data_IF_017400994149
#
_entry.id   IF_017400994149
#
_cell.length_a   1.000
_cell.length_b   1.000
_cell.length_c   1.000
_cell.angle_alpha   90.00
_cell.angle_beta   90.00
_cell.angle_gamma   90.00
#
_symmetry.space_group_name_H-M   'P 1'
#
loop_
_entity.id
_entity.type
_entity.pdbx_description
1 polymer ?
#
# COMPACT_ATOMS: atom_id res chain seq x y z
N UNK A 1 8.17 2.11 -26.84
CA UNK A 1 7.38 2.67 -25.84
C UNK A 1 8.56 2.69 -24.79
N UNK A 2 8.22 4.38 -23.93
CA UNK A 2 9.30 4.65 -22.77
C UNK A 2 8.75 4.11 -21.33
N UNK A 3 9.95 3.85 -20.40
CA UNK A 3 9.91 3.35 -19.45
C UNK A 3 9.80 4.03 -18.02
N UNK A 4 8.65 3.64 -17.22
CA UNK A 4 8.42 4.72 -16.34
C UNK A 4 8.58 3.98 -15.21
N UNK A 5 9.78 4.53 -14.43
CA UNK A 5 9.83 4.18 -13.02
C UNK A 5 9.05 4.84 -11.72
N UNK A 6 8.58 3.68 -10.76
CA UNK A 6 7.38 4.12 -9.75
C UNK A 6 7.90 3.56 -8.54
N UNK A 7 7.94 4.91 -7.51
CA UNK A 7 8.71 4.22 -6.24
C UNK A 7 7.20 4.84 -5.47
N UNK A 8 6.70 4.24 -4.12
CA UNK A 8 5.97 3.96 -3.54
C UNK A 8 6.05 3.95 -1.99
N UNK A 9 5.04 4.01 -0.99
CA UNK A 9 5.20 3.83 0.26
C UNK A 9 4.97 2.73 0.60
N UNK A 10 6.44 1.98 1.69
CA UNK A 10 6.05 0.61 2.31
C UNK A 10 4.58 -0.05 3.11
N UNK A 11 3.94 0.90 2.55
CA UNK A 11 2.48 -0.09 3.47
C UNK A 11 1.39 -0.75 2.33
N UNK A 12 0.90 -0.81 2.84
CA UNK A 12 -0.22 -1.80 2.04
C UNK A 12 -0.90 -0.55 0.82
N UNK A 13 -0.93 0.30 0.89
CA UNK A 13 -1.90 1.36 0.15
C UNK A 13 -0.92 1.79 -0.94
N UNK A 14 0.48 2.38 -0.32
CA UNK A 14 1.83 2.52 -1.34
C UNK A 14 1.99 1.29 -2.39
N UNK A 15 1.77 0.26 -1.73
CA UNK A 15 1.86 -1.19 -2.74
C UNK A 15 0.41 -1.63 -3.71
N UNK A 16 -0.21 -1.30 -3.13
CA UNK A 16 -1.72 -0.77 -4.11
C UNK A 16 -1.70 -0.22 -4.98
N UNK A 17 -1.13 0.74 -4.71
CA UNK A 17 -1.13 2.24 -5.24
C UNK A 17 -0.70 1.97 -6.78
N UNK A 18 0.83 1.69 -6.00
CA UNK A 18 1.68 1.30 -7.49
C UNK A 18 1.32 0.25 -8.39
N UNK A 19 1.09 -0.92 -7.62
CA UNK A 19 0.28 -1.93 -8.63
C UNK A 19 -0.86 -1.16 -9.49
N UNK A 20 -1.38 -0.28 -9.34
CA UNK A 20 -3.18 0.04 -9.86
C UNK A 20 -2.07 1.37 -11.01
N UNK A 21 -1.48 2.43 -10.26
CA UNK A 21 -0.38 3.18 -11.51
C UNK A 21 0.32 2.18 -12.56
N UNK A 22 1.30 1.03 -12.47
CA UNK A 22 1.24 0.68 -13.33
C UNK A 22 0.10 -0.10 -14.63
N UNK A 23 -1.22 -0.50 -13.82
CA UNK A 23 -2.23 -0.93 -15.01
C UNK A 23 -2.57 0.55 -15.47
N UNK A 24 -2.88 1.34 -14.78
CA UNK A 24 -2.71 2.68 -15.44
C UNK A 24 -2.21 3.34 -16.46
N UNK A 25 -0.77 3.67 -16.76
CA UNK A 25 0.55 3.95 -17.56
C UNK A 25 0.82 2.94 -18.15
N UNK A 26 0.48 1.01 -18.20
CA UNK A 26 0.38 0.25 -18.73
C UNK A 26 -0.76 0.79 -20.05
N UNK A 27 -2.16 1.05 -19.97
CA UNK A 27 -2.82 1.30 -20.49
C UNK A 27 -2.66 2.53 -21.22
N UNK A 28 -2.15 3.20 -20.72
CA UNK A 28 -1.68 4.67 -22.05
C UNK A 28 -0.07 4.63 -22.58
N UNK A 29 -0.24 3.04 -22.92
CA UNK A 29 1.10 2.57 -23.41
C UNK A 29 2.15 3.01 -22.98
N UNK A 30 2.78 3.02 -21.72
CA UNK A 30 4.47 3.37 -21.35
C UNK A 30 4.45 1.66 -20.74
N UNK A 31 5.71 1.62 -20.64
CA UNK A 31 6.32 0.53 -19.93
C UNK A 31 6.54 0.51 -18.70
N UNK A 32 6.11 -0.46 -17.65
CA UNK A 32 6.29 0.26 -16.29
C UNK A 32 6.64 -0.42 -15.02
N UNK A 33 8.03 -0.13 -14.10
CA UNK A 33 8.73 -1.03 -13.40
C UNK A 33 8.99 -0.45 -12.00
N UNK A 34 8.71 -1.56 -11.29
CA UNK A 34 8.55 -0.98 -9.93
C UNK A 34 9.76 -0.77 -9.26
N UNK A 35 10.21 0.31 -9.05
CA UNK A 35 11.31 0.53 -7.86
C UNK A 35 11.64 0.34 -6.20
N UNK A 36 12.40 0.38 -5.89
CA UNK A 36 12.59 -0.05 -4.24
C UNK A 36 11.29 1.07 -3.18
N UNK A 37 10.72 0.65 -2.51
CA UNK A 37 9.73 1.53 -2.11
C UNK A 37 10.39 2.60 -1.09
N UNK A 38 9.68 3.55 -0.69
CA UNK A 38 10.28 4.80 -0.06
C UNK A 38 9.79 4.75 1.42
N UNK A 39 10.94 5.04 2.53
CA UNK A 39 10.29 5.14 3.78
C UNK A 39 10.08 6.93 3.81
N UNK A 40 9.70 6.71 5.46
CA UNK A 40 9.79 8.45 6.20
C UNK A 40 11.02 8.67 6.87
N UNK A 41 12.04 7.88 6.73
CA UNK A 41 12.82 8.16 7.98
C UNK A 41 13.54 9.86 7.58
N UNK A 42 13.70 10.48 8.66
CA UNK A 42 14.42 11.89 8.59
C UNK A 42 15.18 12.21 7.41
N UNK A 43 16.22 11.25 7.69
CA UNK A 43 17.44 11.33 6.72
C UNK A 43 16.31 11.55 4.95
N UNK A 44 15.58 10.57 4.74
CA UNK A 44 14.94 10.52 3.40
C UNK A 44 14.78 11.36 3.33
N UNK A 45 14.25 12.26 4.23
CA UNK A 45 13.32 13.39 4.07
C UNK A 45 14.11 15.01 4.06
N UNK A 46 15.46 14.97 4.43
CA UNK A 46 16.44 15.83 4.44
C UNK A 46 16.59 15.89 3.45
N UNK A 47 17.00 14.64 2.42
CA UNK A 47 17.89 14.75 1.37
C UNK A 47 16.99 14.01 0.02
N UNK A 48 15.66 14.83 0.38
CA UNK A 48 14.47 14.59 -0.74
C UNK A 48 14.64 15.13 -2.46
N UNK A 49 15.06 16.14 -2.11
CA UNK A 49 15.00 17.23 -3.60
C UNK A 49 16.47 16.43 -4.14
N UNK A 50 17.81 15.71 -3.42
CA UNK A 50 18.77 15.05 -4.27
C UNK A 50 18.39 13.38 -3.84
N UNK A 51 17.12 13.14 -3.81
CA UNK A 51 16.95 11.56 -4.03
C UNK A 51 17.81 11.28 -5.36
N UNK A 52 17.95 10.23 -5.82
CA UNK A 52 18.17 9.50 -7.09
C UNK A 52 17.62 8.65 -7.40
N UNK A 53 16.72 8.90 -8.05
CA UNK A 53 15.54 8.56 -9.38
C UNK A 53 15.83 8.16 -10.29
N UNK A 54 15.70 7.19 -11.31
CA UNK A 54 15.67 6.96 -12.35
C UNK A 54 14.66 7.56 -13.01
N UNK A 55 14.87 8.40 -13.73
CA UNK A 55 13.49 9.06 -14.64
C UNK A 55 13.39 8.12 -16.46
N UNK A 56 12.15 8.39 -16.73
CA UNK A 56 11.00 9.22 -16.02
C UNK A 56 10.33 8.38 -15.13
N UNK A 57 9.98 8.98 -13.80
CA UNK A 57 9.19 8.29 -12.63
C UNK A 57 7.67 9.14 -12.57
N UNK A 58 7.09 8.01 -11.38
CA UNK A 58 5.80 8.31 -10.92
C UNK A 58 6.11 7.92 -9.53
N UNK A 59 5.87 9.12 -8.96
CA UNK A 59 5.57 8.71 -6.83
C UNK A 59 4.08 8.37 -6.66
N UNK A 60 4.02 7.69 -5.87
CA UNK A 60 2.44 7.43 -5.50
C UNK A 60 2.64 7.40 -3.96
N UNK A 61 1.44 7.87 -2.96
CA UNK A 61 1.47 8.06 -1.98
C UNK A 61 2.44 8.29 -0.98
N UNK A 62 3.21 9.49 -1.55
CA UNK A 62 4.52 9.66 -0.85
C UNK A 62 4.45 11.48 -1.27
N UNK A 63 5.56 11.92 -0.38
CA UNK A 63 5.81 13.78 -0.85
C UNK A 63 5.54 13.50 -1.81
N UNK A 64 5.56 15.22 -2.92
CA UNK A 64 6.21 15.15 -3.85
C UNK A 64 7.53 15.44 -4.33
N UNK A 65 7.93 15.49 -5.43
CA UNK A 65 9.07 15.67 -6.01
C UNK A 65 9.42 16.52 -7.08
N UNK A 66 9.37 17.56 -7.54
CA UNK A 66 9.50 18.64 -9.00
C UNK A 66 9.52 17.66 -10.13
N UNK A 67 10.54 17.01 -10.23
CA UNK A 67 11.01 16.25 -11.59
C UNK A 67 10.29 14.78 -11.77
N UNK A 68 9.11 14.89 -10.75
CA UNK A 68 8.10 13.60 -11.34
C UNK A 68 7.48 13.60 -12.23
N UNK A 69 7.26 12.57 -13.39
CA UNK A 69 6.91 12.55 -14.46
C UNK A 69 5.42 12.47 -13.94
N UNK A 70 5.02 11.61 -13.22
CA UNK A 70 3.68 11.67 -12.35
C UNK A 70 3.61 11.76 -10.96
N UNK A 71 2.29 12.12 -10.46
CA UNK A 71 2.59 12.34 -8.96
C UNK A 71 0.84 11.73 -8.40
N UNK A 72 0.72 11.46 -7.26
CA UNK A 72 -0.83 10.71 -6.93
C UNK A 72 -0.45 10.64 -5.26
N UNK A 73 -1.35 11.01 -4.77
CA UNK A 73 -0.86 11.55 -2.85
C UNK A 73 -2.96 11.57 -2.67
N UNK A 74 -2.94 11.12 -1.31
CA UNK A 74 -4.23 12.55 -0.45
C UNK A 74 -3.62 12.64 0.86
N UNK A 75 -2.21 12.21 1.48
CA UNK A 75 -1.76 12.66 2.77
C UNK A 75 -1.95 14.38 2.82
N UNK A 76 -3.35 14.94 3.57
CA UNK A 76 -3.09 16.30 3.52
C UNK A 76 -1.77 17.13 4.07
N UNK A 77 -0.85 16.35 4.84
CA UNK A 77 0.54 17.07 4.62
C UNK A 77 1.44 16.92 3.68
N UNK A 78 0.93 16.40 2.75
CA UNK A 78 1.91 16.48 1.57
C UNK A 78 1.13 17.03 0.54
N UNK A 79 0.66 17.88 0.56
CA UNK A 79 -0.13 18.91 -0.12
C UNK A 79 0.75 19.80 -0.58
N UNK A 80 1.07 20.19 -1.99
CA UNK A 80 2.65 20.36 -2.79
C UNK A 80 1.65 21.60 -3.78
N UNK A 81 2.89 22.75 -4.51
CA UNK A 81 2.19 23.32 -5.76
C UNK A 81 2.94 22.46 -6.52
N UNK A 82 2.31 21.52 -7.34
CA UNK A 82 2.83 20.94 -8.57
C UNK A 82 3.37 21.56 -9.50
N UNK A 83 4.20 21.55 -9.94
CA UNK A 83 5.38 21.98 -11.03
C UNK A 83 4.62 21.85 -12.85
N UNK A 84 4.05 22.46 -13.73
CA UNK A 84 4.15 22.46 -14.86
C UNK A 84 4.71 20.91 -15.69
N UNK A 85 6.14 20.93 -15.18
CA UNK A 85 6.62 20.02 -15.80
C UNK A 85 6.07 18.33 -15.31
N UNK A 86 5.07 18.00 -14.34
CA UNK A 86 4.67 17.24 -13.73
C UNK A 86 3.09 16.84 -14.77
N UNK A 87 3.95 16.21 -15.80
CA UNK A 87 2.74 16.04 -16.62
C UNK A 87 1.70 15.18 -16.28
N UNK A 88 1.16 14.73 -14.85
CA UNK A 88 0.03 13.70 -14.59
C UNK A 88 0.32 14.04 -13.31
N UNK A 89 -0.95 14.25 -12.88
CA UNK A 89 -1.09 14.29 -11.15
C UNK A 89 -2.32 14.36 -10.74
N UNK A 90 -2.66 13.76 -9.87
CA UNK A 90 -3.91 14.04 -8.57
C UNK A 90 -3.89 14.17 -7.31
N UNK A 91 -4.19 15.29 -6.87
CA UNK A 91 -4.01 15.16 -5.25
C UNK A 91 -5.67 15.09 -4.64
N UNK A 92 -6.03 14.37 -4.00
CA UNK A 92 -6.86 14.42 -3.00
C UNK A 92 -7.41 14.09 -2.07
N UNK A 93 -7.20 14.74 -0.83
CA UNK A 93 -7.32 15.01 0.80
C UNK A 93 -8.53 13.99 1.18
N UNK A 94 -9.44 14.08 0.61
CA UNK A 94 -11.33 13.36 0.65
C UNK A 94 -10.78 12.01 0.41
N UNK A 95 -10.03 11.05 -0.30
CA UNK A 95 -9.79 9.73 -0.50
C UNK A 95 -9.59 8.95 0.79
N UNK A 96 -9.61 8.37 1.22
CA UNK A 96 -9.04 7.23 2.51
C UNK A 96 -8.30 6.64 1.97
N UNK A 97 -7.52 6.61 0.72
CA UNK A 97 -6.05 6.20 0.70
C UNK A 97 -5.98 6.79 -1.02
N UNK A 98 -4.36 6.58 -0.82
CA UNK A 98 -3.81 6.88 -2.63
C UNK A 98 -4.20 6.18 -3.54
N UNK A 99 -5.18 4.54 -3.32
CA UNK A 99 -5.34 3.71 -4.32
C UNK A 99 -6.72 4.07 -5.08
N UNK A 100 -7.86 4.60 -3.97
CA UNK A 100 -8.85 5.53 -4.29
C UNK A 100 -8.09 6.49 -5.33
N UNK A 101 -7.45 7.52 -5.20
CA UNK A 101 -6.83 8.62 -5.82
C UNK A 101 -7.01 8.23 -7.18
N UNK A 102 -5.80 7.10 -7.26
CA UNK A 102 -5.77 6.51 -8.77
C UNK A 102 -6.57 6.15 -9.37
N UNK A 103 -7.65 5.59 -8.84
CA UNK A 103 -9.06 4.92 -9.28
C UNK A 103 -10.08 6.12 -9.82
N UNK A 104 -9.70 7.43 -9.27
CA UNK A 104 -10.56 8.65 -9.38
C UNK A 104 -9.90 9.12 -11.12
N UNK A 105 -8.79 9.06 -10.91
CA UNK A 105 -7.56 9.59 -11.97
C UNK A 105 -8.27 8.72 -13.07
N UNK A 106 -8.13 7.84 -13.12
CA UNK A 106 -8.55 6.36 -13.88
C UNK A 106 -9.72 6.85 -14.84
N UNK A 107 -10.65 6.83 -13.96
CA UNK A 107 -12.10 7.09 -15.01
C UNK A 107 -12.13 8.57 -15.42
N UNK A 108 -11.34 9.79 -14.76
CA UNK A 108 -11.24 10.58 -15.70
C UNK A 108 -10.38 10.66 -16.68
N UNK A 109 -9.74 10.37 -16.78
CA UNK A 109 -9.03 9.39 -18.31
C UNK A 109 -9.73 8.79 -18.78
N UNK A 110 -10.84 7.97 -18.55
CA UNK A 110 -11.65 6.95 -18.96
C UNK A 110 -11.34 5.62 -19.54
N UNK A 111 -10.15 5.26 -18.43
CA UNK A 111 -9.73 4.67 -18.44
C UNK A 111 -10.36 3.42 -17.40
N UNK A 112 -10.40 1.78 -18.15
CA UNK A 112 -11.19 0.92 -16.97
C UNK A 112 -9.65 0.17 -16.56
N UNK A 113 -9.46 0.07 -15.06
CA UNK A 113 -8.24 -0.74 -14.11
C UNK A 113 -8.93 -2.12 -14.15
N UNK A 114 -9.88 -2.18 -14.75
CA UNK A 114 -10.46 -3.79 -14.45
C UNK A 114 -11.14 -3.94 -13.00
N UNK A 115 -10.71 -5.47 -12.63
CA UNK A 115 -11.77 -5.58 -11.32
C UNK A 115 -10.60 -5.24 -10.14
N UNK A 116 -10.77 -4.20 -9.25
CA UNK A 116 -9.64 -3.09 -8.92
C UNK A 116 -10.62 -3.25 -7.12
N UNK A 117 -12.07 -3.32 -7.17
CA UNK A 117 -12.51 -3.17 -6.47
C UNK A 117 -12.49 -3.18 -4.87
N UNK A 118 -11.92 -4.45 -4.57
CA UNK A 118 -11.98 -4.89 -3.55
C UNK A 118 -10.92 -4.63 -2.98
N UNK A 119 -9.45 -5.17 -3.71
CA UNK A 119 -8.10 -4.26 -3.74
C UNK A 119 -8.25 -3.07 -2.66
N UNK A 120 -9.19 -1.70 -3.45
CA UNK A 120 -9.31 -0.32 -3.41
C UNK A 120 -10.06 -0.82 -1.97
N UNK A 121 -11.35 -1.38 -1.88
CA UNK A 121 -12.08 -1.12 -0.63
C UNK A 121 -11.05 -1.80 0.53
N UNK A 122 -10.27 -2.91 0.28
CA UNK A 122 -9.39 -3.15 1.96
C UNK A 122 -8.22 -2.52 1.56
N UNK A 123 -7.42 -1.50 1.25
CA UNK A 123 -6.53 -0.56 1.46
C UNK A 123 -7.26 0.42 2.42
N UNK A 124 -8.51 1.11 1.64
CA UNK A 124 -9.26 2.45 2.27
C UNK A 124 -9.32 1.78 3.85
N UNK A 125 -9.93 0.49 4.11
CA UNK A 125 -10.15 0.17 5.93
C UNK A 125 -9.00 0.20 6.68
N UNK A 126 -7.78 -0.19 5.57
CA UNK A 126 -6.67 -0.33 6.45
C UNK A 126 -5.89 1.57 6.70
N UNK A 127 -6.01 1.81 5.55
CA UNK A 127 -5.61 3.17 5.34
C UNK A 127 -6.17 4.44 6.65
N UNK A 128 -7.37 4.25 6.15
CA UNK A 128 -8.28 5.32 7.30
C UNK A 128 -8.69 5.11 8.68
N UNK A 129 -7.83 3.59 8.56
CA UNK A 129 -8.45 2.85 9.96
C UNK A 129 -9.65 2.58 10.66
N UNK A 130 -10.34 2.39 9.28
CA UNK A 130 -11.88 2.39 9.58
C UNK A 130 -12.25 0.87 10.13
N UNK A 131 -11.53 0.35 11.10
CA UNK A 131 -12.02 -1.39 11.26
C UNK A 131 -12.75 -1.36 12.19
N UNK A 132 -13.57 -0.40 13.06
CA UNK A 132 -14.65 -0.85 13.85
C UNK A 132 -16.01 -0.87 12.82
N UNK A 133 -15.97 0.00 12.21
CA UNK A 133 -16.94 0.47 11.08
C UNK A 133 -17.28 -1.00 9.93
N UNK A 134 -16.06 -1.56 9.75
CA UNK A 134 -16.01 -2.71 9.26
C UNK A 134 -15.69 -4.04 9.92
N UNK A 135 -16.52 -3.91 11.04
CA UNK A 135 -16.55 -4.95 12.17
C UNK A 135 -15.03 -6.09 12.21
N UNK A 136 -13.93 -5.33 12.26
CA UNK A 136 -12.98 -6.00 12.92
C UNK A 136 -12.75 -5.36 14.00
N UNK A 137 -12.02 -6.28 14.76
CA UNK A 137 -11.88 -6.51 16.42
C UNK A 137 -10.75 -5.66 16.87
N UNK A 138 -10.27 -4.74 17.69
CA UNK A 138 -8.93 -4.26 17.65
C UNK A 138 -8.13 -5.22 18.05
N UNK A 139 -8.44 -6.63 18.54
CA UNK A 139 -7.56 -7.53 18.77
C UNK A 139 -7.11 -8.43 17.39
N UNK A 140 -7.79 -7.96 16.14
CA UNK A 140 -7.70 -8.43 15.13
C UNK A 140 -6.83 -7.78 14.48
N UNK A 141 -5.91 -6.37 15.21
CA UNK A 141 -5.21 -5.36 13.92
C UNK A 141 -4.26 -5.65 14.80
N UNK A 142 -3.95 -6.42 15.73
CA UNK A 142 -3.08 -7.07 16.44
C UNK A 142 -2.26 -8.40 15.61
N UNK A 143 -3.09 -9.36 15.70
CA UNK A 143 -3.00 -10.47 15.18
C UNK A 143 -4.11 -10.95 14.38
N UNK A 144 -3.79 -10.26 12.92
CA UNK A 144 -5.26 -10.24 12.15
C UNK A 144 -5.80 -11.85 11.97
N UNK A 145 -6.82 -11.94 11.45
CA UNK A 145 -7.60 -12.95 10.81
C UNK A 145 -8.23 -13.07 9.73
N UNK A 146 -8.41 -11.60 9.11
CA UNK A 146 -8.75 -10.90 7.57
C UNK A 146 -7.44 -10.73 7.06
N UNK A 147 -7.46 -12.02 6.04
CA UNK A 147 -6.62 -12.20 4.96
C UNK A 147 -5.80 -10.62 4.91
N UNK A 148 -6.70 -9.86 4.35
CA UNK A 148 -5.80 -8.84 3.58
C UNK A 148 -4.79 -7.94 4.80
N UNK A 149 -5.58 -7.93 5.91
CA UNK A 149 -4.65 -7.23 7.40
C UNK A 149 -3.45 -7.99 7.53
N UNK A 150 -3.59 -10.02 7.19
CA UNK A 150 -2.14 -10.38 7.53
C UNK A 150 -1.17 -9.94 6.46
N UNK A 151 -1.53 -9.58 4.91
CA UNK A 151 -0.20 -8.56 4.24
C UNK A 151 -0.30 -7.51 4.59
N UNK A 152 -1.01 -6.87 5.22
CA UNK A 152 -1.17 -5.29 6.00
C UNK A 152 0.16 -5.45 7.17
N UNK A 153 -0.29 -6.19 8.12
CA UNK A 153 0.68 -6.52 9.23
C UNK A 153 1.88 -7.46 8.75
N UNK A 154 1.53 -8.10 7.81
CA UNK A 154 3.60 -8.37 7.49
C UNK A 154 4.21 -7.40 6.94
N UNK A 155 3.66 -6.17 6.06
CA UNK A 155 4.27 -5.48 5.78
C UNK A 155 4.91 -4.29 7.06
N UNK A 156 4.23 -4.05 8.31
CA UNK A 156 4.27 -3.42 9.21
C UNK A 156 5.27 -4.00 9.91
N UNK A 157 5.49 -5.28 10.07
CA UNK A 157 6.44 -6.07 11.35
C UNK A 157 7.55 -6.01 10.91
N UNK A 158 7.96 -6.19 9.63
CA UNK A 158 8.77 -5.97 8.93
C UNK A 158 9.80 -4.71 9.33
N UNK A 159 11.01 -4.49 9.95
CA UNK A 159 11.05 -3.52 10.09
C UNK A 159 12.97 -3.16 9.57
N UNK A 160 13.48 -3.88 8.97
CA UNK A 160 14.67 -3.69 7.94
C UNK A 160 13.92 -3.68 6.74
N UNK A 161 14.78 -2.67 6.22
CA UNK A 161 14.90 -1.74 4.54
C UNK A 161 14.59 -2.60 3.41
N UNK A 162 15.92 -3.74 3.33
CA UNK A 162 15.93 -5.08 2.61
C UNK A 162 14.83 -5.80 2.53
N UNK A 163 14.17 -6.22 3.72
CA UNK A 163 13.13 -7.42 4.08
C UNK A 163 12.08 -6.89 3.49
N UNK A 164 11.75 -5.61 3.87
CA UNK A 164 10.67 -4.69 3.31
C UNK A 164 10.26 -4.67 1.67
N UNK A 165 11.53 -4.11 1.53
CA UNK A 165 12.17 -4.68 -0.41
C UNK A 165 11.41 -5.31 -0.65
N UNK A 166 12.52 -6.59 -0.29
CA UNK A 166 11.73 -8.19 -0.81
C UNK A 166 10.72 -8.50 -0.64
N UNK A 167 10.23 -8.22 0.43
CA UNK A 167 8.76 -8.69 0.62
C UNK A 167 7.62 -8.18 -0.20
N UNK A 168 7.57 -6.72 -0.46
CA UNK A 168 7.08 -5.78 -1.26
C UNK A 168 6.88 -5.82 -3.13
N UNK A 169 8.12 -6.21 -3.03
CA UNK A 169 8.70 -7.19 -4.51
C UNK A 169 7.99 -8.39 -4.60
N UNK A 170 7.43 -9.45 -3.79
CA UNK A 170 7.17 -10.62 -3.81
C UNK A 170 5.48 -10.37 -3.78
N UNK A 171 5.07 -9.33 -2.96
CA UNK A 171 3.79 -9.10 -2.94
C UNK A 171 3.27 -8.15 -4.61
N UNK A 172 4.07 -7.41 -5.11
CA UNK A 172 3.86 -7.05 -6.45
C UNK A 172 3.83 -8.13 -7.41
N UNK A 173 4.61 -8.81 -7.75
CA UNK A 173 4.65 -10.15 -8.63
C UNK A 173 3.38 -11.19 -8.81
N UNK A 174 3.37 -11.28 -7.13
CA UNK A 174 2.02 -11.72 -6.86
C UNK A 174 0.53 -11.17 -7.29
N UNK A 175 0.89 -9.89 -7.00
CA UNK A 175 -0.58 -9.33 -7.65
C UNK A 175 -0.46 -8.84 -9.77
N UNK A 176 1.15 -9.00 -9.96
CA UNK A 176 0.57 -9.03 -11.50
C UNK A 176 0.88 -10.38 -12.48
N UNK A 177 0.97 -11.06 -11.33
CA UNK A 177 0.97 -12.71 -11.98
C UNK A 177 -0.04 -13.26 -12.89
N UNK A 178 -0.06 -12.93 -13.94
CA UNK A 178 -1.69 -13.96 -14.59
C UNK A 178 -1.37 -15.15 -14.73
N UNK A 179 -1.81 -15.97 -13.72
CA UNK A 179 -2.34 -17.13 -13.70
C UNK A 179 -3.13 -17.86 -13.92
N UNK A 180 -3.54 -18.55 -14.38
CA UNK A 180 -4.90 -19.41 -14.65
C UNK A 180 -6.25 -19.81 -13.39
N UNK A 181 -5.83 -19.35 -12.36
CA UNK A 181 -6.67 -18.78 -11.57
C UNK A 181 -7.53 -17.79 -11.77
N UNK A 182 -6.97 -16.77 -12.83
CA UNK A 182 -8.02 -15.70 -13.32
C UNK A 182 -9.50 -15.86 -13.21
N UNK A 183 -9.75 -17.02 -13.80
CA UNK A 183 -11.43 -16.86 -13.91
C UNK A 183 -11.95 -16.82 -12.57
N UNK A 184 -11.36 -17.82 -11.16
CA UNK A 184 -11.71 -17.14 -9.83
C UNK A 184 -11.72 -16.00 -9.66
N UNK A 185 -10.11 -15.88 -9.51
CA UNK A 185 -9.98 -14.51 -8.96
C UNK A 185 -10.32 -13.45 -9.90
N UNK A 186 -10.73 -13.27 -10.90
CA UNK A 186 -11.62 -12.36 -11.61
C UNK A 186 -13.14 -12.52 -11.04
N UNK A 187 -13.76 -13.38 -10.59
CA UNK A 187 -15.17 -13.43 -9.61
C UNK A 187 -14.95 -12.90 -8.64
N UNK A 188 -14.20 -12.93 -8.13
CA UNK A 188 -14.52 -12.66 -6.52
C UNK A 188 -13.05 -11.73 -6.35
N UNK A 189 -12.29 -11.19 -6.42
CA UNK A 189 -10.97 -10.33 -6.55
C UNK A 189 -10.24 -10.73 -5.42
N UNK A 190 -9.86 -12.27 -5.19
CA UNK A 190 -9.28 -12.60 -3.65
C UNK A 190 -7.42 -12.27 -4.13
N UNK A 191 -6.99 -11.67 -4.84
CA UNK A 191 -5.58 -11.41 -4.49
C UNK A 191 -5.21 -11.71 -3.20
N UNK A 192 -5.53 -10.74 -2.48
CA UNK A 192 -4.75 -10.22 -1.13
C UNK A 192 -5.24 -11.56 -0.40
N UNK A 193 -6.00 -12.33 -0.25
CA UNK A 193 -6.42 -13.68 0.34
C UNK A 193 -5.56 -14.79 0.02
N UNK A 194 -4.99 -14.80 -1.22
CA UNK A 194 -3.78 -15.69 -1.94
C UNK A 194 -2.53 -15.53 -1.48
N UNK A 195 -2.30 -13.81 -1.87
CA UNK A 195 -1.22 -13.18 -1.04
C UNK A 195 -0.75 -13.89 0.12
N UNK A 196 -2.09 -13.62 1.20
CA UNK A 196 -1.65 -13.77 2.77
C UNK A 196 -1.62 -15.25 3.16
N UNK A 197 -1.77 -16.24 1.68
CA UNK A 197 -1.78 -17.45 2.24
C UNK A 197 -0.34 -18.58 1.98
N UNK A 198 0.43 -17.10 1.15
CA UNK A 198 1.81 -17.58 0.95
C UNK A 198 2.68 -17.83 1.86
N UNK A 199 3.91 -18.99 1.89
CA UNK A 199 4.56 -18.98 2.57
C UNK A 199 5.76 -18.11 3.33
N UNK A 200 5.95 -16.86 3.06
CA UNK A 200 6.46 -15.81 2.61
C UNK A 200 5.64 -14.76 3.95
N UNK A 201 4.47 -14.79 4.32
CA UNK A 201 3.76 -13.78 5.00
C UNK A 201 3.37 -14.84 6.20
N UNK A 202 3.18 -16.36 5.73
CA UNK A 202 2.96 -16.81 6.94
C UNK A 202 4.30 -16.82 8.27
N UNK A 203 5.39 -17.03 7.50
CA UNK A 203 6.59 -17.41 8.25
C UNK A 203 6.95 -15.71 9.12
N UNK A 204 6.43 -15.00 8.26
CA UNK A 204 6.29 -13.30 9.39
C UNK A 204 5.57 -13.17 10.60
N UNK A 205 4.16 -13.86 10.06
CA UNK A 205 3.31 -13.96 11.09
C UNK A 205 3.22 -14.82 12.41
N UNK A 206 3.68 -15.61 12.38
CA UNK A 206 3.83 -16.89 12.95
C UNK A 206 5.31 -16.45 14.21
N UNK A 207 6.25 -16.10 13.33
CA UNK A 207 7.55 -15.13 14.12
C UNK A 207 6.77 -14.40 14.87
N UNK A 208 5.83 -13.13 14.23
CA UNK A 208 5.07 -12.09 15.22
C UNK A 208 4.32 -12.45 16.01
N UNK A 209 3.00 -13.05 15.79
CA UNK A 209 2.38 -13.88 16.59
C UNK A 209 3.27 -14.37 17.79
N UNK A 210 3.98 -14.90 17.64
CA UNK A 210 4.83 -15.93 18.70
C UNK A 210 5.56 -14.46 19.96
N UNK A 211 6.13 -13.95 18.98
CA UNK A 211 6.77 -12.35 19.81
C UNK A 211 5.57 -11.08 20.69
N UNK A 212 4.36 -11.23 19.80
CA UNK A 212 3.12 -10.76 20.67
C UNK A 212 2.90 -11.52 21.52
N UNK A 213 2.52 -12.26 21.78
CA UNK A 213 1.83 -13.06 22.63
C UNK A 213 2.95 -13.31 23.76
N UNK A 214 4.20 -13.54 24.10
CA UNK A 214 5.09 -12.93 25.20
C UNK A 214 5.11 -11.72 25.54
N UNK A 215 4.97 -10.84 24.68
CA UNK A 215 5.04 -9.54 25.11
C UNK A 215 3.59 -9.55 25.88
N UNK A 216 2.36 -9.40 25.30
CA UNK A 216 1.40 -9.43 26.11
C UNK A 216 1.30 -10.26 27.32
N UNK A 217 1.77 -11.43 28.21
CA UNK A 217 1.97 -11.69 28.88
C UNK A 217 2.40 -11.35 29.80
N UNK A 218 3.58 -10.40 29.31
CA UNK A 218 4.68 -9.23 30.30
C UNK A 218 3.48 -7.85 30.65
N UNK A 219 2.27 -7.85 30.45
CA UNK A 219 1.39 -6.54 30.52
C UNK A 219 0.67 -7.51 31.54
N UNK A 220 0.96 -7.82 32.98
CA UNK A 220 -0.13 -8.76 33.65
C UNK A 220 -1.50 -7.96 33.78
N UNK A 221 -1.14 -6.65 33.35
CA UNK A 221 -2.63 -5.87 34.83
C UNK A 221 -2.55 -4.09 34.10
N UNK A 222 -3.06 -4.14 32.84
CA UNK A 222 -4.09 -3.11 32.36
C UNK A 222 -5.10 -3.54 31.43
N UNK A 223 -6.37 -3.44 31.54
CA UNK A 223 -7.45 -3.46 31.04
C UNK A 223 -8.35 -3.48 31.71
N UNK A 224 -8.78 -1.72 31.73
CA UNK A 224 -9.66 -1.13 32.12
C UNK A 224 -10.70 -0.84 30.97
N UNK A 225 -11.90 -1.85 31.00
CA UNK A 225 -12.76 -1.77 29.55
C UNK A 225 -13.60 -0.13 30.23
N UNK A 226 -13.20 0.82 29.12
CA UNK A 226 -14.35 2.26 29.47
C UNK A 226 -15.13 2.16 28.23
N UNK A 227 -16.25 2.48 28.20
CA UNK A 227 -16.99 1.83 26.92
C UNK A 227 -16.44 0.85 25.79
N UNK A 228 -16.21 1.37 24.91
CA UNK A 228 -15.64 0.69 23.32
C UNK A 228 -13.89 0.35 23.71
N UNK A 229 -13.15 1.04 24.34
CA UNK A 229 -11.57 1.20 24.27
C UNK A 229 -11.11 0.32 25.17
N UNK A 230 -10.11 -0.17 24.70
CA UNK A 230 -9.19 -1.11 26.15
C UNK A 230 -8.22 -0.27 25.71
N UNK A 231 -7.82 0.27 27.27
CA UNK A 231 -6.79 1.00 27.28
C UNK A 231 -5.75 -0.06 28.42
N UNK A 232 -5.01 -0.11 27.52
CA UNK A 232 -2.82 -0.54 28.30
C UNK A 232 -2.09 -0.13 28.82
#
# INVERSE_FOLDING_TARGET
>A
METLHVYYHMDLDGIISAYLAKKLFEKMNYKVVFEKPLDYSPESRKSWEKYKFKTPFIIVDFIYHKKAFAWFDHHASNEAKVSDNTKYHYFNKECNSCSSVIQKFAKQQKICLGRTFRLIKQTNIVDSAKYVMNKIKPMETIIPKKDFMKVAKALDVVSDEMSVSELSRKILKDLSSNTLKEFFDSLFDARLERIAKQDYIKKILEKNKTETEKKLKEFPNYSKKDGLIVIY
#
